data_IF_468117601816
#
_entry.id   IF_468117601816
#
_cell.length_a   1.000
_cell.length_b   1.000
_cell.length_c   1.000
_cell.angle_alpha   90.00
_cell.angle_beta   90.00
_cell.angle_gamma   90.00
#
_symmetry.space_group_name_H-M   'P 1'
#
loop_
_entity.id
_entity.type
_entity.pdbx_description
1 polymer ?
#
# COMPACT_ATOMS: atom_id res chain seq x y z
N UNK A 1 30.15 21.51 17.51
CA UNK A 1 28.68 21.62 18.09
C UNK A 1 28.03 21.34 17.10
N UNK A 2 27.46 20.32 15.95
CA UNK A 2 26.05 20.19 16.08
C UNK A 2 25.52 20.67 14.72
N UNK A 3 25.29 20.06 13.67
CA UNK A 3 24.25 19.20 13.79
C UNK A 3 24.67 18.26 12.60
N UNK A 4 24.10 16.75 13.12
CA UNK A 4 24.12 15.80 12.66
C UNK A 4 22.68 15.63 11.98
N UNK A 5 22.67 16.38 10.92
CA UNK A 5 21.52 15.91 9.51
C UNK A 5 21.47 14.81 9.20
N UNK A 6 20.48 13.70 10.35
CA UNK A 6 19.93 12.52 9.91
C UNK A 6 19.42 12.19 8.65
N UNK A 7 19.70 12.10 7.82
CA UNK A 7 19.05 12.06 6.95
C UNK A 7 18.49 10.42 6.61
N UNK A 8 17.28 10.45 6.85
CA UNK A 8 16.44 9.17 6.84
C UNK A 8 16.81 8.74 5.30
N UNK A 9 16.91 7.30 5.52
CA UNK A 9 17.46 6.94 3.99
C UNK A 9 16.06 6.93 3.15
N UNK A 10 16.00 7.75 1.75
CA UNK A 10 14.62 7.93 1.11
C UNK A 10 13.30 6.21 1.42
N UNK A 11 12.68 6.84 1.95
CA UNK A 11 11.63 5.74 2.28
C UNK A 11 11.55 5.15 0.56
N UNK A 12 11.83 4.07 0.51
CA UNK A 12 11.62 3.15 -0.42
C UNK A 12 10.02 2.49 -1.41
N UNK A 13 9.17 3.32 -1.70
CA UNK A 13 7.90 3.11 -2.06
C UNK A 13 7.81 2.18 -3.07
N UNK A 14 7.47 0.77 -2.85
CA UNK A 14 7.45 -0.03 -3.59
C UNK A 14 5.58 -0.01 -3.97
N UNK A 15 5.25 0.51 -5.11
CA UNK A 15 4.06 0.49 -6.02
C UNK A 15 3.50 -0.78 -7.04
N UNK A 16 2.80 -1.01 -6.55
CA UNK A 16 2.35 -2.10 -6.95
C UNK A 16 0.91 -1.96 -7.86
N UNK A 17 0.83 -1.68 -9.02
CA UNK A 17 -0.38 -1.89 -10.18
C UNK A 17 -1.04 -3.57 -10.53
N UNK A 18 -2.24 -3.74 -9.94
CA UNK A 18 -2.78 -4.93 -10.12
C UNK A 18 -3.90 -4.58 -11.00
N UNK A 19 -4.45 -4.88 -12.45
CA UNK A 19 -5.37 -5.31 -13.11
C UNK A 19 -6.18 -6.60 -13.09
N UNK A 20 -7.37 -6.82 -12.65
CA UNK A 20 -7.84 -7.99 -12.62
C UNK A 20 -9.11 -7.86 -13.09
N UNK A 21 -9.61 -8.97 -14.29
CA UNK A 21 -11.21 -9.00 -14.32
C UNK A 21 -12.12 -9.68 -13.17
N UNK A 22 -13.36 -8.44 -12.60
CA UNK A 22 -14.05 -8.58 -11.94
C UNK A 22 -15.30 -8.76 -12.08
N UNK A 23 -15.60 -9.99 -12.38
CA UNK A 23 -17.17 -10.33 -12.67
C UNK A 23 -18.40 -9.93 -12.12
N UNK A 24 -18.50 -9.39 -10.22
CA UNK A 24 -18.96 -8.65 -9.86
C UNK A 24 -18.39 -7.68 -8.44
N UNK A 25 -19.39 -6.38 -8.41
CA UNK A 25 -18.59 -6.01 -7.62
C UNK A 25 -18.80 -6.78 -5.75
N UNK A 26 -19.12 -7.45 -6.04
CA UNK A 26 -18.85 -7.99 -4.53
C UNK A 26 -17.20 -8.85 -4.29
N UNK A 27 -17.06 -9.45 -5.99
CA UNK A 27 -15.45 -9.83 -5.54
C UNK A 27 -15.02 -8.47 -5.52
N UNK A 28 -14.85 -7.10 -5.86
CA UNK A 28 -13.94 -6.27 -5.96
C UNK A 28 -13.88 -5.81 -4.91
N UNK A 29 -14.94 -6.22 -4.02
CA UNK A 29 -15.00 -5.50 -2.63
C UNK A 29 -14.16 -6.10 -1.79
N UNK A 30 -14.50 -7.84 -1.90
CA UNK A 30 -13.79 -8.89 -1.39
C UNK A 30 -12.38 -8.93 -1.36
N UNK A 31 -12.04 -8.31 -2.74
CA UNK A 31 -10.50 -7.98 -3.05
C UNK A 31 -9.72 -7.11 -1.98
N UNK A 32 -10.34 -5.89 -2.39
CA UNK A 32 -10.28 -4.71 -1.35
C UNK A 32 -9.72 -4.85 -0.19
N UNK A 33 -10.74 -5.78 0.44
CA UNK A 33 -10.81 -6.35 1.65
C UNK A 33 -9.59 -7.09 2.49
N UNK A 34 -9.40 -8.12 1.32
CA UNK A 34 -8.13 -8.98 1.58
C UNK A 34 -6.73 -8.19 1.60
N UNK A 35 -6.69 -7.21 -0.13
CA UNK A 35 -5.43 -6.45 -0.23
C UNK A 35 -5.12 -5.45 1.29
N UNK A 36 -6.40 -4.78 1.36
CA UNK A 36 -6.11 -4.11 2.95
C UNK A 36 -5.45 -4.96 3.94
N UNK A 37 -6.30 -6.22 4.72
CA UNK A 37 -5.79 -7.23 5.20
C UNK A 37 -4.36 -7.37 5.39
N UNK A 38 -4.06 -7.83 4.37
CA UNK A 38 -2.92 -8.07 3.85
C UNK A 38 -1.91 -7.18 4.14
N UNK A 39 -2.09 -6.05 3.84
CA UNK A 39 -1.37 -5.03 4.03
C UNK A 39 -1.83 -3.74 5.16
N UNK A 40 -2.42 -4.40 6.02
CA UNK A 40 -2.07 -4.03 7.21
C UNK A 40 -1.45 -3.64 8.25
N UNK A 41 -0.37 -4.49 8.08
CA UNK A 41 1.01 -4.14 8.74
C UNK A 41 1.78 -3.34 8.14
N UNK A 42 1.21 -2.73 7.47
CA UNK A 42 2.02 -1.43 6.77
C UNK A 42 1.08 -0.17 6.83
N UNK A 43 1.40 0.63 7.79
CA UNK A 43 0.57 1.29 8.58
C UNK A 43 0.13 2.80 7.18
N UNK A 44 1.44 2.90 6.04
CA UNK A 44 1.72 3.90 4.88
C UNK A 44 0.98 3.04 3.76
N UNK A 45 0.72 2.07 3.93
CA UNK A 45 -0.35 1.52 2.37
C UNK A 45 -1.23 1.94 2.23
N UNK A 46 -1.36 2.89 1.24
CA UNK A 46 -2.45 3.50 0.44
C UNK A 46 -3.30 2.53 -0.93
N UNK A 47 -4.63 2.32 -0.85
CA UNK A 47 -4.93 1.79 -1.81
C UNK A 47 -5.67 2.34 -2.47
N UNK A 48 -5.79 2.82 -3.62
CA UNK A 48 -6.14 3.43 -4.69
C UNK A 48 -6.99 2.67 -5.72
N UNK A 49 -7.96 2.54 -6.17
CA UNK A 49 -8.86 2.33 -6.86
C UNK A 49 -9.57 2.53 -7.89
#
# INVERSE_FOLDING_TARGET
>A
MDETEQKTPPKQVCSIRIMFPVDTDEQAIGYKKKIGDVLADIPQARIEF
#
